data_IF_704709346142
#
_entry.id   IF_704709346142
#
_cell.length_a   1.000
_cell.length_b   1.000
_cell.length_c   1.000
_cell.angle_alpha   90.00
_cell.angle_beta   90.00
_cell.angle_gamma   90.00
#
_symmetry.space_group_name_H-M   'P 1'
#
loop_
_entity.id
_entity.type
_entity.pdbx_description
1 polymer ?
#
# COMPACT_ATOMS: atom_id res chain seq x y z
N UNK A 1 11.75 3.50 -2.31
CA UNK A 1 12.39 5.29 -2.52
C UNK A 1 11.03 6.34 -2.90
N UNK A 2 11.08 6.20 -4.32
CA UNK A 2 10.09 6.98 -4.84
C UNK A 2 8.81 7.15 -3.77
N UNK A 3 8.26 6.09 -3.83
CA UNK A 3 6.74 6.02 -2.86
C UNK A 3 6.63 6.40 -1.56
N UNK A 4 7.72 6.16 -0.61
CA UNK A 4 7.97 6.32 0.58
C UNK A 4 8.50 8.20 0.37
N UNK A 5 8.85 8.95 -0.67
CA UNK A 5 9.16 10.04 -0.58
C UNK A 5 7.84 10.71 -1.44
N UNK A 6 7.12 10.41 -1.64
CA UNK A 6 5.63 11.14 -2.21
C UNK A 6 4.80 10.66 -1.42
N UNK A 7 4.62 10.06 -0.76
CA UNK A 7 4.08 9.50 0.69
C UNK A 7 3.76 10.62 1.77
N UNK A 8 5.50 10.61 2.08
CA UNK A 8 5.94 12.08 3.24
C UNK A 8 5.37 13.01 2.77
N UNK A 9 5.58 13.55 1.48
CA UNK A 9 5.17 14.98 1.02
C UNK A 9 3.45 15.32 1.23
N UNK A 10 2.78 14.05 0.76
CA UNK A 10 1.31 14.12 1.13
C UNK A 10 0.81 14.12 2.45
N UNK A 11 1.82 13.23 3.17
CA UNK A 11 1.46 13.89 4.72
C UNK A 11 1.82 15.23 5.45
N UNK A 12 3.06 15.38 4.76
CA UNK A 12 3.47 16.65 5.28
C UNK A 12 2.58 17.73 4.36
N UNK A 13 1.42 17.64 3.37
CA UNK A 13 0.89 18.64 2.83
C UNK A 13 -0.31 18.53 3.52
N UNK A 14 -0.92 17.66 4.41
CA UNK A 14 -1.22 17.28 5.14
C UNK A 14 -2.99 16.23 5.29
N UNK A 15 -2.23 15.12 4.45
CA UNK A 15 -3.31 13.68 4.16
C UNK A 15 -2.95 13.20 5.46
N UNK A 16 -4.24 12.79 6.09
CA UNK A 16 -4.18 12.05 7.21
C UNK A 16 -3.65 10.44 6.60
N UNK A 17 -3.53 10.05 6.21
CA UNK A 17 -3.65 8.34 5.59
C UNK A 17 -3.19 8.30 4.28
N UNK A 18 -2.60 7.19 4.00
CA UNK A 18 -1.83 7.20 2.57
C UNK A 18 -2.37 5.40 2.26
N UNK A 19 -3.09 5.72 1.25
CA UNK A 19 -3.71 4.55 0.38
C UNK A 19 -2.61 4.00 -0.88
N UNK A 20 -2.09 2.59 -0.18
CA UNK A 20 -1.16 2.03 -1.27
C UNK A 20 -2.26 0.86 -2.31
N UNK A 21 -1.76 1.00 -3.58
CA UNK A 21 -2.06 -0.14 -4.34
C UNK A 21 -0.49 -0.81 -5.20
N UNK A 22 -0.40 -1.96 -5.23
CA UNK A 22 0.52 -2.96 -5.97
C UNK A 22 0.05 -3.05 -7.50
N UNK A 23 -1.20 -3.05 -8.05
CA UNK A 23 -1.92 -2.91 -9.05
C UNK A 23 -2.93 -2.04 -9.62
N UNK A 24 -3.01 -1.78 -11.32
CA UNK A 24 -3.43 -1.16 -11.73
C UNK A 24 -4.89 -1.59 -11.83
N UNK A 25 -5.51 -0.98 -11.35
CA UNK A 25 -7.20 -1.18 -11.74
C UNK A 25 -8.34 -0.34 -12.78
N UNK A 26 -7.35 0.28 -13.75
CA UNK A 26 -7.81 0.74 -15.04
C UNK A 26 -7.66 -0.03 -15.76
N UNK A 27 -8.88 0.36 -17.05
CA UNK A 27 -9.63 -0.41 -17.89
C UNK A 27 -8.33 -0.87 -18.88
N UNK A 28 -8.22 -2.18 -19.42
CA UNK A 28 -7.09 -3.24 -19.91
C UNK A 28 -6.13 -3.53 -19.34
N UNK A 29 -5.85 -3.00 -17.27
CA UNK A 29 -4.85 -3.59 -17.32
C UNK A 29 -4.95 -5.08 -16.84
N UNK A 30 -3.53 -6.08 -16.53
CA UNK A 30 -3.15 -7.16 -16.54
C UNK A 30 -3.68 -7.68 -15.43
N UNK A 31 -4.14 -8.44 -14.75
CA UNK A 31 -3.95 -8.93 -13.70
C UNK A 31 -2.44 -9.57 -13.18
N UNK A 32 -2.23 -9.26 -11.65
CA UNK A 32 -0.78 -9.33 -11.19
C UNK A 32 -1.41 -10.57 -9.81
N UNK A 33 -0.63 -11.70 -10.00
CA UNK A 33 -0.25 -12.58 -8.97
C UNK A 33 -0.14 -12.22 -7.14
N UNK A 34 -1.16 -12.18 -6.46
CA UNK A 34 -0.68 -11.77 -4.96
C UNK A 34 0.70 -11.45 -4.87
N UNK A 35 1.40 -12.71 -5.11
CA UNK A 35 2.85 -12.76 -4.76
C UNK A 35 3.69 -11.32 -5.26
N UNK A 36 3.33 -10.93 -6.91
CA UNK A 36 4.14 -10.40 -7.33
C UNK A 36 3.23 -8.89 -6.63
N UNK A 37 2.10 -8.16 -6.02
CA UNK A 37 1.39 -7.26 -5.47
C UNK A 37 2.41 -7.10 -4.12
N UNK A 38 2.45 -8.21 -3.40
CA UNK A 38 3.25 -8.12 -2.24
C UNK A 38 4.36 -7.84 -2.21
N UNK A 39 5.23 -8.43 -3.26
CA UNK A 39 6.42 -7.64 -3.48
C UNK A 39 6.92 -6.32 -3.97
N UNK A 40 5.68 -5.85 -4.68
CA UNK A 40 5.53 -4.53 -4.82
C UNK A 40 5.61 -3.86 -3.83
N UNK A 41 4.62 -3.88 -2.95
CA UNK A 41 3.79 -3.23 -2.04
C UNK A 41 4.40 -3.04 -0.23
N UNK A 42 4.85 -4.69 -0.41
CA UNK A 42 5.27 -4.81 1.33
C UNK A 42 5.94 -3.89 2.08
N UNK A 43 7.24 -3.76 1.37
CA UNK A 43 8.24 -3.13 1.84
C UNK A 43 7.93 -1.40 2.00
N UNK A 44 6.66 -0.74 1.32
CA UNK A 44 6.52 0.22 1.36
C UNK A 44 5.23 0.98 2.69
N UNK A 45 4.64 -0.47 2.74
CA UNK A 45 3.49 -0.53 4.01
C UNK A 45 4.42 -0.49 5.29
N UNK A 46 5.67 -1.42 5.28
CA UNK A 46 5.86 -1.86 6.59
C UNK A 46 6.97 -0.64 6.72
N UNK A 47 7.23 0.21 5.73
CA UNK A 47 8.45 1.57 5.98
C UNK A 47 7.27 2.66 6.59
N UNK A 48 6.18 2.70 6.18
CA UNK A 48 4.66 3.64 6.43
C UNK A 48 5.05 3.45 7.59
N UNK A 49 4.31 2.05 7.86
CA UNK A 49 3.82 1.87 9.16
C UNK A 49 4.89 1.80 10.73
N UNK A 50 6.23 1.88 10.41
CA UNK A 50 6.98 2.48 10.94
C UNK A 50 7.19 3.38 11.05
N UNK A 51 6.91 4.67 10.20
CA UNK A 51 6.74 6.02 10.86
C UNK A 51 5.39 6.57 11.16
N UNK A 52 4.46 5.97 11.59
CA UNK A 52 3.16 5.98 12.46
C UNK A 52 2.39 6.30 11.47
N UNK A 53 2.62 6.10 10.56
CA UNK A 53 1.72 7.01 9.11
C UNK A 53 0.78 5.99 9.06
N UNK A 54 -0.66 6.12 8.97
CA UNK A 54 -1.73 5.55 8.42
C UNK A 54 -2.07 4.95 7.15
N UNK A 55 -1.95 3.54 6.93
CA UNK A 55 -1.99 3.02 5.62
C UNK A 55 -3.18 2.49 5.26
N UNK A 56 -3.90 3.02 4.20
CA UNK A 56 -4.99 1.88 3.53
C UNK A 56 -3.84 1.07 2.44
N UNK A 57 -5.03 0.29 2.12
CA UNK A 57 -4.25 -0.89 1.24
C UNK A 57 -5.10 -0.99 -0.23
N UNK A 58 -5.28 -0.54 -1.09
CA UNK A 58 -6.51 -1.05 -2.49
C UNK A 58 -6.04 -2.31 -2.94
N UNK A 59 -6.36 -3.50 -2.50
CA UNK A 59 -6.00 -4.74 -3.07
C UNK A 59 -7.53 -5.99 -2.77
N UNK A 60 -7.30 -6.77 -3.85
CA UNK A 60 -8.76 -7.75 -4.41
C UNK A 60 -8.46 -8.48 -3.94
N UNK A 61 -6.92 -9.09 -3.27
CA UNK A 61 -6.48 -10.06 -3.04
C UNK A 61 -6.13 -10.55 -1.81
N UNK A 62 -6.92 -11.69 -1.12
CA UNK A 62 -7.23 -11.86 0.07
C UNK A 62 -5.83 -12.34 1.02
N UNK A 63 -4.71 -13.23 0.27
CA UNK A 63 -3.37 -13.20 0.87
C UNK A 63 -2.62 -12.10 0.38
N UNK A 64 -3.12 -10.50 0.06
CA UNK A 64 -1.84 -9.68 0.06
C UNK A 64 -2.78 -8.68 1.65
N UNK A 65 -4.33 -8.95 1.42
CA UNK A 65 -4.76 -7.84 2.51
C UNK A 65 -4.17 -8.87 4.10
N UNK A 66 -4.07 -10.12 3.88
CA UNK A 66 -3.66 -10.44 5.10
C UNK A 66 -2.26 -10.16 5.74
N UNK A 67 -1.72 -10.23 4.36
CA UNK A 67 0.38 -10.09 4.49
C UNK A 67 0.37 -8.77 4.74
N UNK A 68 -0.55 -7.60 4.48
CA UNK A 68 -0.96 -5.87 4.89
C UNK A 68 -0.80 -5.67 6.24
N UNK A 69 -1.98 -6.12 6.81
CA UNK A 69 -2.34 -6.54 7.63
C UNK A 69 -1.73 -7.02 8.98
N UNK A 70 -0.86 -7.98 8.64
CA UNK A 70 0.34 -8.60 9.68
C UNK A 70 1.33 -7.37 9.83
N UNK A 71 1.93 -6.66 8.80
CA UNK A 71 2.55 -5.68 8.71
C UNK A 71 1.86 -4.06 10.04
N UNK A 72 0.50 -4.00 10.06
CA UNK A 72 -0.03 -2.71 10.30
C UNK A 72 -0.91 -2.07 9.81
N UNK A 73 -0.70 -2.04 8.26
CA UNK A 73 -1.94 -1.77 7.95
C UNK A 73 -3.03 -1.44 8.73
N UNK A 74 -3.80 -0.06 8.19
CA UNK A 74 -5.01 0.02 9.17
C UNK A 74 -6.44 -0.45 8.43
N UNK A 75 -6.48 -0.39 6.87
CA UNK A 75 -7.41 -0.24 6.25
C UNK A 75 -7.41 -1.16 4.97
N UNK A 76 -8.16 -2.08 4.66
CA UNK A 76 -8.17 -2.71 3.35
C UNK A 76 -9.64 -2.01 2.62
N UNK A 77 -8.98 -1.83 1.01
CA UNK A 77 -9.70 -0.86 0.42
C UNK A 77 -10.30 -1.99 -0.35
#
# INVERSE_FOLDING_TARGET
AQAIEYSLNAISAGADLIDVGGESTRPGSTRIPASEEIRRIGQVVQELVNKNIKVSVDTIHAATAEYVLSLGASIIN
#
